data_IF_021568148920
#
_entry.id   IF_021568148920
#
_cell.length_a   1.000
_cell.length_b   1.000
_cell.length_c   1.000
_cell.angle_alpha   90.00
_cell.angle_beta   90.00
_cell.angle_gamma   90.00
#
_symmetry.space_group_name_H-M   'P 1'
#
loop_
_entity.id
_entity.type
_entity.pdbx_description
1 polymer ?
#
# COMPACT_ATOMS: atom_id res chain seq x y z
N UNK A 1 -13.84 -12.84 -12.73
CA UNK A 1 -13.16 -11.40 -12.88
C UNK A 1 -12.02 -11.91 -12.19
N UNK A 2 -10.67 -11.14 -13.47
CA UNK A 2 -9.10 -11.68 -13.27
C UNK A 2 -8.97 -10.61 -11.85
N UNK A 3 -8.30 -10.97 -11.67
CA UNK A 3 -7.82 -10.04 -10.07
C UNK A 3 -6.30 -9.52 -10.75
N UNK A 4 -6.29 -8.31 -10.85
CA UNK A 4 -5.04 -7.66 -11.27
C UNK A 4 -3.94 -7.58 -10.03
N UNK A 5 -2.69 -8.00 -9.75
CA UNK A 5 -1.30 -7.98 -8.67
C UNK A 5 -0.78 -6.87 -9.44
N UNK A 6 -0.33 -5.88 -8.39
CA UNK A 6 0.43 -4.56 -8.74
C UNK A 6 1.43 -4.94 -7.83
N UNK A 7 3.03 -4.65 -8.66
CA UNK A 7 4.34 -4.85 -7.69
C UNK A 7 4.61 -3.17 -7.92
N UNK A 8 4.74 -2.30 -6.80
CA UNK A 8 5.49 -0.85 -6.62
C UNK A 8 6.60 -1.02 -5.86
N UNK A 9 7.38 -0.60 -6.98
CA UNK A 9 9.02 -0.96 -6.69
C UNK A 9 9.62 -0.28 -6.91
N UNK A 10 11.00 0.12 -6.12
CA UNK A 10 12.18 1.54 -6.34
C UNK A 10 13.60 1.13 -5.83
N UNK A 11 14.27 1.86 -6.44
CA UNK A 11 15.60 1.25 -6.37
C UNK A 11 16.08 2.14 -5.05
N UNK A 12 15.97 3.03 -4.52
CA UNK A 12 15.89 3.72 -3.13
C UNK A 12 15.02 3.62 -2.24
N UNK A 13 15.47 3.76 -0.78
CA UNK A 13 14.80 3.76 -0.08
C UNK A 13 13.81 5.14 0.47
N UNK A 14 13.32 5.43 1.22
CA UNK A 14 12.64 6.49 1.13
C UNK A 14 12.04 7.25 -0.08
N UNK A 15 12.51 6.62 -1.32
CA UNK A 15 11.72 6.85 -2.52
C UNK A 15 10.03 7.43 -2.63
N UNK A 16 9.59 7.16 -1.61
CA UNK A 16 7.93 7.63 -1.63
C UNK A 16 7.08 6.40 -2.34
N UNK A 17 7.97 5.29 -2.05
CA UNK A 17 7.06 4.00 -2.48
C UNK A 17 5.54 3.94 -1.65
N UNK A 18 5.49 4.08 -0.60
CA UNK A 18 4.57 4.20 0.89
C UNK A 18 3.40 4.67 -0.15
N UNK A 19 4.07 6.22 -0.30
CA UNK A 19 2.85 7.14 -0.88
C UNK A 19 2.34 7.23 -2.21
N UNK A 20 2.95 6.42 -3.10
CA UNK A 20 2.36 5.68 -4.78
C UNK A 20 1.73 5.02 -4.28
N UNK A 21 1.97 3.99 -3.53
CA UNK A 21 1.10 3.06 -3.08
C UNK A 21 -0.33 3.83 -2.53
N UNK A 22 -0.24 4.36 -1.54
CA UNK A 22 -1.22 4.72 -1.09
C UNK A 22 -2.37 5.73 -2.00
N UNK A 23 -1.80 6.43 -2.69
CA UNK A 23 -2.65 7.39 -4.09
C UNK A 23 -2.86 6.65 -4.92
N UNK A 24 -2.49 5.83 -5.68
CA UNK A 24 -2.90 4.39 -6.29
C UNK A 24 -4.28 3.93 -5.70
N UNK A 25 -4.18 3.30 -4.51
CA UNK A 25 -5.16 2.76 -3.54
C UNK A 25 -6.38 3.79 -3.41
N UNK A 26 -6.09 5.13 -3.37
CA UNK A 26 -7.19 5.69 -3.46
C UNK A 26 -7.72 6.15 -4.78
N UNK A 27 -7.14 6.57 -5.95
CA UNK A 27 -7.91 6.53 -6.67
C UNK A 27 -8.13 5.11 -7.64
N UNK A 28 -7.64 4.28 -7.04
CA UNK A 28 -8.83 2.74 -7.60
C UNK A 28 -10.14 2.83 -6.74
N UNK A 29 -10.14 2.69 -5.74
CA UNK A 29 -11.17 3.07 -4.57
C UNK A 29 -12.40 4.12 -4.96
N UNK A 30 -11.97 4.97 -5.15
CA UNK A 30 -12.36 6.44 -5.87
C UNK A 30 -13.24 5.96 -6.69
N UNK A 31 -12.55 4.77 -7.76
CA UNK A 31 -13.21 4.30 -9.08
C UNK A 31 -13.74 3.16 -9.17
N UNK A 32 -14.27 2.93 -7.92
CA UNK A 32 -14.90 2.09 -7.71
C UNK A 32 -14.46 0.94 -7.76
N UNK A 33 -13.30 0.19 -7.46
CA UNK A 33 -12.47 -0.98 -7.27
C UNK A 33 -12.22 -0.73 -6.04
N UNK A 34 -12.39 -1.93 -5.31
CA UNK A 34 -11.67 -2.52 -4.04
C UNK A 34 -10.31 -3.09 -4.53
N UNK A 35 -9.89 -2.29 -3.50
CA UNK A 35 -8.20 -2.19 -3.47
C UNK A 35 -7.86 -2.64 -1.92
N UNK A 36 -6.56 -3.86 -2.15
CA UNK A 36 -5.66 -4.51 -1.02
C UNK A 36 -4.11 -4.21 -0.99
N UNK A 37 -3.68 -3.30 -0.16
CA UNK A 37 -2.12 -2.96 -0.24
C UNK A 37 -1.80 -3.73 0.47
N UNK A 38 -0.25 -3.88 0.46
CA UNK A 38 0.57 -5.24 1.08
C UNK A 38 1.77 -4.71 0.72
N UNK A 39 2.54 -4.84 2.62
CA UNK A 39 4.10 -4.31 2.88
C UNK A 39 4.44 -5.48 2.89
N UNK A 40 5.43 -6.59 2.21
CA UNK A 40 6.00 -7.66 1.97
C UNK A 40 7.00 -7.95 3.49
N UNK A 41 8.00 -6.81 3.30
CA UNK A 41 9.08 -6.65 4.53
C UNK A 41 9.37 -5.81 4.45
N UNK A 42 9.42 -5.18 6.06
CA UNK A 42 9.74 -3.76 6.89
C UNK A 42 11.03 -3.71 7.76
N UNK A 43 12.03 -3.13 7.18
CA UNK A 43 13.46 -3.01 7.87
C UNK A 43 13.41 -2.08 8.67
N UNK A 44 14.14 -1.64 9.91
CA UNK A 44 14.35 -0.48 10.70
C UNK A 44 13.33 0.04 11.54
N UNK A 45 11.86 -0.60 11.63
CA UNK A 45 10.79 -0.89 12.39
C UNK A 45 10.83 -1.67 13.85
N UNK A 46 10.38 -1.59 15.07
CA UNK A 46 10.12 -2.24 16.37
C UNK A 46 8.32 -2.20 16.28
N UNK A 47 7.94 -3.41 16.05
CA UNK A 47 6.60 -3.72 16.01
C UNK A 47 5.92 -3.20 14.89
N UNK A 48 5.18 -1.87 14.94
CA UNK A 48 3.94 -1.93 13.76
C UNK A 48 4.57 -0.67 13.08
N UNK A 49 4.21 -1.49 11.98
CA UNK A 49 4.82 -0.11 11.08
C UNK A 49 4.24 1.65 10.96
N UNK A 50 4.87 2.13 10.88
CA UNK A 50 4.49 3.28 10.99
C UNK A 50 3.81 3.88 9.10
N UNK A 51 4.60 3.05 8.07
CA UNK A 51 4.36 3.30 6.92
C UNK A 51 2.41 2.49 6.55
N UNK A 52 2.31 1.32 7.39
CA UNK A 52 0.90 1.21 7.38
C UNK A 52 0.27 1.75 7.98
N UNK A 53 -0.23 2.87 8.91
CA UNK A 53 -0.84 3.57 9.61
C UNK A 53 -1.23 4.99 8.10
N UNK A 54 -0.03 5.35 7.50
CA UNK A 54 -0.12 6.03 6.77
C UNK A 54 -0.87 5.53 5.11
N UNK A 55 -1.31 4.49 5.27
CA UNK A 55 -1.61 3.47 3.65
C UNK A 55 -2.90 2.74 4.15
N UNK A 56 -3.27 2.92 5.22
CA UNK A 56 -4.67 2.32 5.52
C UNK A 56 -5.24 3.17 4.87
N UNK A 57 -5.90 2.82 3.63
CA UNK A 57 -7.14 3.39 2.63
C UNK A 57 -8.08 2.16 2.91
N UNK A 58 -8.33 2.30 3.91
CA UNK A 58 -9.46 1.62 4.62
C UNK A 58 -9.79 0.13 4.34
N UNK A 59 -10.13 -0.49 5.41
CA UNK A 59 -10.56 -1.92 5.61
C UNK A 59 -9.11 -2.81 5.31
N UNK A 60 -8.23 -2.96 6.32
CA UNK A 60 -7.29 -4.37 6.77
C UNK A 60 -9.07 -4.94 7.13
N UNK A 61 -9.70 -6.71 6.76
CA UNK A 61 -10.78 -6.94 6.86
C UNK A 61 -11.26 -7.01 8.56
N UNK A 62 -12.64 -6.27 8.34
CA UNK A 62 -13.52 -6.94 9.83
C UNK A 62 -13.24 -8.79 8.92
#
# INVERSE_FOLDING_TARGET
>A
MKQNVYFISGIDTDAGKSYATGFLAREWNNAGKRTITQKLIQTGNVGHSEDIDSIVASWVCR
#
